data_IF_349678239999
#
_entry.id   IF_349678239999
#
_cell.length_a   1.000
_cell.length_b   1.000
_cell.length_c   1.000
_cell.angle_alpha   90.00
_cell.angle_beta   90.00
_cell.angle_gamma   90.00
#
_symmetry.space_group_name_H-M   'P 1'
#
loop_
_entity.id
_entity.type
_entity.pdbx_description
1 polymer ?
#
# COMPACT_ATOMS: atom_id res chain seq x y z
N UNK A 1 -13.90 -19.98 -15.52
CA UNK A 1 -14.16 -18.89 -14.72
C UNK A 1 -13.09 -18.30 -15.66
N UNK A 2 -13.56 -16.74 -16.52
CA UNK A 2 -13.12 -15.85 -16.87
C UNK A 2 -12.10 -15.06 -15.91
N UNK A 3 -10.70 -14.89 -16.47
CA UNK A 3 -9.71 -14.73 -15.30
C UNK A 3 -10.03 -13.04 -14.85
N UNK A 4 -10.20 -12.50 -13.96
CA UNK A 4 -10.14 -11.05 -13.35
C UNK A 4 -9.63 -10.39 -13.82
N UNK A 5 -9.37 -9.52 -14.98
CA UNK A 5 -8.49 -8.94 -15.48
C UNK A 5 -8.35 -7.65 -14.61
N UNK A 6 -6.91 -7.17 -14.30
CA UNK A 6 -6.45 -5.50 -13.61
C UNK A 6 -5.58 -4.95 -14.52
N UNK A 7 -5.64 -3.79 -14.37
CA UNK A 7 -4.78 -2.45 -14.97
C UNK A 7 -3.92 -2.95 -14.73
N UNK A 8 -2.48 -3.00 -15.95
CA UNK A 8 -1.30 -3.05 -15.39
C UNK A 8 -0.30 -2.00 -14.78
N UNK A 9 -0.91 -0.44 -14.18
CA UNK A 9 -0.71 -0.20 -13.30
C UNK A 9 -1.24 -0.42 -12.30
N UNK A 10 -2.52 -0.65 -11.83
CA UNK A 10 -2.85 -0.91 -10.70
C UNK A 10 -2.46 -1.89 -9.96
N UNK A 11 -2.20 -3.21 -10.37
CA UNK A 11 -1.49 -4.41 -10.51
C UNK A 11 0.09 -4.33 -10.05
N UNK A 12 0.92 -3.74 -10.76
CA UNK A 12 2.24 -3.26 -10.71
C UNK A 12 2.18 -2.45 -9.37
N UNK A 13 1.24 -1.47 -9.34
CA UNK A 13 1.34 -0.73 -8.19
C UNK A 13 1.30 -1.47 -6.22
N UNK A 14 0.06 -2.20 -6.71
CA UNK A 14 -0.45 -2.63 -5.70
C UNK A 14 0.67 -4.24 -4.79
N UNK A 15 1.35 -5.06 -6.10
CA UNK A 15 2.09 -6.02 -5.83
C UNK A 15 3.35 -5.32 -5.59
N UNK A 16 3.96 -4.17 -5.64
CA UNK A 16 5.32 -4.06 -5.45
C UNK A 16 4.86 -3.55 -4.42
N UNK A 17 4.31 -2.50 -3.81
CA UNK A 17 3.87 -1.79 -2.62
C UNK A 17 3.62 -2.95 -1.21
N UNK A 18 2.56 -3.82 -1.66
CA UNK A 18 2.06 -5.32 -0.83
C UNK A 18 3.52 -6.04 -0.45
N UNK A 19 4.42 -6.48 -1.74
CA UNK A 19 5.46 -7.41 -1.49
C UNK A 19 6.76 -6.18 -0.82
N UNK A 20 7.17 -5.34 -0.99
CA UNK A 20 8.54 -4.84 -0.06
C UNK A 20 7.51 -4.37 0.90
N UNK A 21 6.92 -3.68 1.45
CA UNK A 21 6.21 -3.72 2.70
C UNK A 21 6.06 -4.85 3.67
N UNK A 22 5.13 -5.88 3.17
CA UNK A 22 5.62 -7.02 3.74
C UNK A 22 6.32 -7.95 4.25
N UNK A 23 8.01 -7.75 2.97
CA UNK A 23 9.27 -7.70 3.17
C UNK A 23 10.03 -7.29 4.58
N UNK A 24 9.84 -5.92 4.33
CA UNK A 24 10.33 -5.35 5.47
C UNK A 24 9.84 -5.30 7.19
N UNK A 25 8.39 -5.86 7.11
CA UNK A 25 7.70 -6.05 8.50
C UNK A 25 8.40 -7.73 8.87
N UNK A 26 8.91 -8.38 7.89
CA UNK A 26 9.27 -9.99 7.95
C UNK A 26 10.60 -9.89 8.48
N UNK A 27 11.59 -8.88 7.58
CA UNK A 27 13.10 -8.55 8.28
C UNK A 27 12.79 -7.98 9.52
N UNK A 28 11.99 -7.22 9.90
CA UNK A 28 11.74 -6.63 11.64
C UNK A 28 11.33 -7.82 12.38
N UNK A 29 10.56 -8.43 11.93
CA UNK A 29 10.07 -9.60 12.74
C UNK A 29 11.49 -10.90 12.93
N UNK A 30 12.28 -10.83 11.83
CA UNK A 30 13.84 -12.02 12.32
C UNK A 30 14.40 -10.91 12.73
N UNK A 31 15.13 -10.03 12.55
CA UNK A 31 16.01 -9.29 12.99
C UNK A 31 16.08 -8.44 14.68
N UNK A 32 14.56 -8.32 14.41
CA UNK A 32 14.36 -7.20 15.52
C UNK A 32 15.01 -5.59 15.61
N UNK A 33 15.93 -5.37 14.45
CA UNK A 33 16.35 -4.34 14.37
C UNK A 33 15.43 -2.92 14.19
N UNK A 34 15.54 -1.93 15.56
CA UNK A 34 14.68 -0.98 15.42
C UNK A 34 14.53 0.31 14.37
N UNK A 35 15.96 0.35 13.79
CA UNK A 35 15.87 1.27 12.20
C UNK A 35 15.05 0.37 11.43
N UNK A 36 14.72 -0.27 11.40
CA UNK A 36 13.41 -1.24 10.63
C UNK A 36 12.13 -0.65 10.83
N UNK A 37 11.93 -0.37 11.72
CA UNK A 37 10.81 0.42 12.51
C UNK A 37 10.56 2.01 11.80
N UNK A 38 11.25 2.37 11.84
CA UNK A 38 11.62 3.88 11.32
C UNK A 38 11.52 4.02 9.49
N UNK A 39 12.42 2.75 9.38
CA UNK A 39 12.51 2.96 7.60
C UNK A 39 11.04 2.35 7.23
N UNK A 40 10.46 1.69 7.80
CA UNK A 40 9.37 1.11 7.46
C UNK A 40 8.17 2.03 7.27
N UNK A 41 7.81 3.06 8.27
CA UNK A 41 7.26 4.71 8.49
C UNK A 41 7.30 4.93 7.55
N UNK A 42 8.28 5.41 6.95
CA UNK A 42 8.64 6.06 5.55
C UNK A 42 8.08 5.79 4.57
N UNK A 43 8.27 4.03 4.44
CA UNK A 43 8.25 3.49 3.39
C UNK A 43 6.46 3.29 3.34
N UNK A 44 5.81 2.99 4.42
CA UNK A 44 4.22 2.82 4.41
C UNK A 44 3.95 4.28 3.85
N UNK A 45 4.37 5.41 4.74
CA UNK A 45 3.88 6.58 4.16
C UNK A 45 3.92 6.83 2.99
N UNK A 46 4.96 6.72 2.44
CA UNK A 46 5.26 7.18 0.40
C UNK A 46 4.46 6.31 -0.55
N UNK A 47 4.20 4.56 0.10
CA UNK A 47 3.46 3.83 -0.34
C UNK A 47 2.05 4.06 -0.20
N UNK A 48 0.89 4.57 0.77
CA UNK A 48 0.21 5.19 0.93
C UNK A 48 -0.20 6.24 -0.11
N UNK A 49 0.69 7.06 -0.09
CA UNK A 49 0.49 8.44 -1.00
C UNK A 49 0.46 8.19 -2.56
N UNK A 50 1.68 7.19 -2.88
CA UNK A 50 1.79 6.68 -3.97
C UNK A 50 0.92 5.72 -4.79
N UNK A 51 -0.06 5.02 -3.65
CA UNK A 51 -1.50 4.69 -3.94
C UNK A 51 -2.68 4.86 -4.03
N UNK A 52 -2.90 5.76 -3.52
CA UNK A 52 -3.74 6.93 -3.44
C UNK A 52 -3.71 7.57 -4.92
N UNK A 53 -2.79 8.34 -5.39
CA UNK A 53 -2.68 8.76 -7.01
C UNK A 53 -2.97 8.05 -7.72
N UNK A 54 -2.45 6.46 -7.47
CA UNK A 54 -3.08 5.34 -8.50
C UNK A 54 -4.15 4.81 -8.29
N UNK A 55 -4.71 4.66 -7.08
CA UNK A 55 -6.43 5.05 -6.74
C UNK A 55 -7.24 5.52 -7.33
N UNK A 56 -6.83 6.82 -7.37
CA UNK A 56 -7.48 8.18 -8.11
C UNK A 56 -7.16 7.63 -9.94
N UNK A 57 -6.42 7.38 -10.32
CA UNK A 57 -6.28 7.70 -11.74
C UNK A 57 -7.40 5.98 -12.18
N UNK A 58 -7.05 5.24 -11.81
CA UNK A 58 -7.90 3.73 -12.04
C UNK A 58 -9.79 4.78 -11.61
N UNK A 59 -9.65 5.34 -11.06
CA UNK A 59 -10.99 5.89 -10.19
C UNK A 59 -11.72 6.81 -11.40
N UNK A 60 -11.06 7.33 -11.99
CA UNK A 60 -11.44 8.35 -13.04
C UNK A 60 -11.39 7.57 -14.15
N UNK A 61 -10.98 6.89 -14.63
CA UNK A 61 -10.89 5.78 -15.70
C UNK A 61 -12.25 4.89 -15.75
N UNK A 62 -12.04 4.37 -14.75
CA UNK A 62 -13.58 3.19 -14.52
C UNK A 62 -14.43 4.64 -14.62
N UNK A 63 -14.56 5.66 -14.06
CA UNK A 63 -16.07 6.29 -14.23
C UNK A 63 -16.01 6.81 -15.47
N UNK A 64 -15.30 6.71 -16.52
CA UNK A 64 -15.23 7.70 -18.11
C UNK A 64 -15.81 6.68 -18.74
N UNK A 65 -15.36 5.53 -18.41
CA UNK A 65 -15.90 4.25 -19.56
C UNK A 65 -16.14 3.08 -18.34
N UNK A 66 -17.12 2.93 -17.51
CA UNK A 66 -17.60 1.71 -16.75
C UNK A 66 -17.72 0.58 -17.89
N UNK A 67 -18.43 0.46 -18.76
CA UNK A 67 -18.80 -0.91 -19.72
C UNK A 67 -17.72 -1.11 -20.27
N UNK A 68 -16.14 -0.54 -20.81
CA UNK A 68 -15.32 -1.32 -21.37
C UNK A 68 -13.91 -0.97 -20.34
N UNK A 69 -13.71 0.03 -19.09
CA UNK A 69 -12.51 -0.68 -18.73
C UNK A 69 -12.93 -1.13 -17.13
N UNK A 70 -13.61 -2.40 -17.44
CA UNK A 70 -13.93 -3.49 -16.24
C UNK A 70 -12.38 -3.45 -15.18
N UNK A 71 -11.10 -3.86 -16.20
CA UNK A 71 -10.02 -3.96 -15.58
C UNK A 71 -9.42 -2.81 -14.91
N UNK A 72 -9.51 -1.51 -14.52
CA UNK A 72 -10.00 -0.42 -13.92
C UNK A 72 -10.56 -0.78 -12.72
N UNK A 73 -11.84 -0.90 -13.10
CA UNK A 73 -12.25 -1.12 -11.67
C UNK A 73 -11.91 -2.04 -10.72
N UNK A 74 -11.51 -3.41 -11.42
CA UNK A 74 -11.37 -4.47 -10.58
C UNK A 74 -9.94 -3.77 -10.32
N UNK A 75 -9.13 -2.94 -10.66
CA UNK A 75 -7.76 -2.43 -9.86
C UNK A 75 -8.06 -1.62 -8.78
N UNK A 76 -9.10 -0.52 -9.06
CA UNK A 76 -9.49 0.11 -7.75
C UNK A 76 -9.74 -0.12 -6.87
N UNK A 77 -10.34 -1.93 -6.34
CA UNK A 77 -10.94 -2.71 -5.67
C UNK A 77 -9.63 -3.28 -4.90
N UNK A 78 -8.55 -3.90 -5.95
CA UNK A 78 -7.50 -4.55 -5.26
C UNK A 78 -7.00 -3.08 -4.77
N UNK A 79 -6.07 -2.11 -5.15
CA UNK A 79 -5.65 -1.00 -4.17
C UNK A 79 -6.45 -0.41 -3.12
N UNK A 80 -7.69 -0.79 -2.69
CA UNK A 80 -8.54 -0.50 -1.72
C UNK A 80 -7.99 -1.16 -0.42
N UNK A 81 -7.68 -2.40 -1.30
CA UNK A 81 -7.12 -3.81 -0.06
C UNK A 81 -5.46 -3.25 0.63
N UNK A 82 -4.79 -2.27 -0.18
CA UNK A 82 -3.82 -1.67 0.22
C UNK A 82 -4.12 -0.76 1.58
N UNK A 83 -5.16 0.02 1.97
CA UNK A 83 -5.49 0.98 3.19
C UNK A 83 -5.90 0.05 4.30
N UNK A 84 -6.73 -0.79 4.45
CA UNK A 84 -6.61 -1.76 5.53
C UNK A 84 -5.32 -1.65 6.32
N UNK A 85 -3.96 -2.52 5.01
CA UNK A 85 -2.72 -2.88 5.36
C UNK A 85 -2.17 -1.92 5.94
N UNK A 86 -2.32 -0.85 5.08
CA UNK A 86 -1.28 0.32 6.03
C UNK A 86 -1.95 0.70 7.16
N UNK A 87 -3.01 0.71 7.50
CA UNK A 87 -3.47 1.08 8.61
C UNK A 87 -3.10 -0.18 9.30
N UNK A 88 -3.18 -1.35 9.00
CA UNK A 88 -2.90 -2.59 10.08
C UNK A 88 -1.08 -1.87 10.50
N UNK A 89 -0.45 -1.95 9.80
CA UNK A 89 1.01 -1.44 9.80
C UNK A 89 1.08 -0.48 10.72
N UNK A 90 0.46 1.03 10.42
CA UNK A 90 0.40 2.18 11.43
C UNK A 90 0.33 2.07 12.67
N UNK A 91 -1.18 1.39 12.81
CA UNK A 91 -1.30 0.73 14.21
C UNK A 91 -0.21 -0.42 15.28
N UNK A 92 0.82 -1.02 14.22
CA UNK A 92 1.36 -1.75 14.75
C UNK A 92 2.94 -0.99 15.16
N UNK A 93 2.90 -0.02 14.56
CA UNK A 93 3.71 1.17 14.68
C UNK A 93 3.41 1.89 16.03
N UNK A 94 2.73 1.97 16.64
CA UNK A 94 1.68 3.29 17.60
C UNK A 94 2.43 1.88 19.08
N UNK A 95 2.20 0.80 18.51
CA UNK A 95 2.82 -0.15 19.98
C UNK A 95 4.78 0.31 20.00
N UNK A 96 5.36 0.54 19.48
CA UNK A 96 6.58 0.75 19.67
C UNK A 96 7.12 2.37 19.99
N UNK A 97 8.07 2.27 20.65
CA UNK A 97 8.52 3.88 21.57
C UNK A 97 9.18 4.75 20.81
N UNK A 98 9.33 4.71 19.17
CA UNK A 98 10.20 5.66 18.45
C UNK A 98 9.70 6.85 17.84
N UNK A 99 7.78 6.79 18.36
CA UNK A 99 7.37 8.00 18.26
C UNK A 99 7.47 9.46 18.50
N UNK A 100 7.84 9.20 19.72
CA UNK A 100 8.42 10.41 20.53
C UNK A 100 10.09 10.71 20.02
N UNK A 101 10.51 10.05 19.45
CA UNK A 101 11.98 9.89 18.87
C UNK A 101 11.84 10.58 17.41
N UNK A 102 10.77 10.50 16.80
CA UNK A 102 10.44 10.89 15.42
C UNK A 102 9.93 12.45 15.79
N UNK A 103 9.05 12.81 16.53
CA UNK A 103 8.59 14.28 16.92
C UNK A 103 9.40 15.50 17.26
N UNK A 104 10.69 14.78 17.39
CA UNK A 104 11.92 15.72 18.06
C UNK A 104 12.34 16.10 16.81
N UNK A 105 12.19 15.73 15.46
CA UNK A 105 12.86 16.39 14.71
C UNK A 105 12.03 17.70 14.31
#
# INVERSE_FOLDING_TARGET
>A
MNKIQFSPLGKRSFLISFLAGTSLLILFWITRAEFLIELGFYYVTVTAVVNMFVLLNELIIFLTDAAEQKPSGNSVLLLLINIPVTLLYLFILTKFSWLPAMLKL
#
